data_IF_818664038801
#
_entry.id   IF_818664038801
#
_cell.length_a   1.000
_cell.length_b   1.000
_cell.length_c   1.000
_cell.angle_alpha   90.00
_cell.angle_beta   90.00
_cell.angle_gamma   90.00
#
_symmetry.space_group_name_H-M   'P 1'
#
loop_
_entity.id
_entity.type
_entity.pdbx_description
1 polymer ?
#
# COMPACT_ATOMS: atom_id res chain seq x y z
N UNK A 1 25.98 26.49 -0.78
CA UNK A 1 26.58 26.67 -1.95
C UNK A 1 27.87 25.47 -1.85
N UNK A 2 28.26 25.21 -3.46
CA UNK A 2 29.08 23.63 -3.54
C UNK A 2 30.47 24.21 -3.01
N UNK A 3 31.06 23.09 -2.49
CA UNK A 3 32.54 23.39 -1.65
C UNK A 3 33.90 23.46 -3.41
N UNK A 4 34.91 24.29 -2.98
CA UNK A 4 35.90 24.17 -3.82
C UNK A 4 36.10 22.75 -4.45
N UNK A 5 36.16 22.14 -4.00
CA UNK A 5 36.83 20.51 -4.16
C UNK A 5 35.50 19.84 -4.94
N UNK A 6 34.11 20.18 -4.78
CA UNK A 6 33.31 19.85 -5.55
C UNK A 6 33.20 20.44 -7.05
N UNK A 7 34.23 21.62 -7.21
CA UNK A 7 33.90 22.49 -8.54
C UNK A 7 35.04 22.44 -9.05
N UNK A 8 36.06 21.78 -8.72
CA UNK A 8 37.72 21.16 -9.13
C UNK A 8 37.17 20.46 -10.64
N UNK A 9 36.08 19.37 -10.23
CA UNK A 9 35.85 18.79 -11.87
C UNK A 9 35.38 19.64 -12.84
N UNK A 10 34.72 20.76 -12.92
CA UNK A 10 34.08 21.68 -13.69
C UNK A 10 34.98 22.80 -13.93
N UNK A 11 36.65 22.56 -13.75
CA UNK A 11 37.36 24.17 -14.03
C UNK A 11 37.88 23.78 -15.95
N UNK A 12 37.86 24.83 -16.26
CA UNK A 12 37.97 25.07 -17.27
C UNK A 12 39.58 24.99 -17.90
N UNK A 13 40.24 25.05 -18.91
CA UNK A 13 41.77 25.16 -18.95
C UNK A 13 42.02 26.80 -18.04
N UNK A 14 41.23 27.62 -18.85
CA UNK A 14 41.40 29.11 -18.18
C UNK A 14 41.01 29.25 -16.45
N UNK A 15 41.32 28.21 -15.61
CA UNK A 15 40.46 28.22 -14.47
C UNK A 15 38.94 28.29 -13.92
N UNK A 16 37.99 29.34 -15.51
CA UNK A 16 36.72 28.98 -14.91
C UNK A 16 36.14 28.02 -14.49
N UNK A 17 34.78 28.17 -13.79
CA UNK A 17 33.75 27.06 -13.53
C UNK A 17 32.92 26.88 -15.35
N UNK A 18 32.47 25.67 -15.01
CA UNK A 18 31.73 25.27 -16.69
C UNK A 18 30.36 25.64 -15.96
N UNK A 19 29.77 26.25 -15.23
CA UNK A 19 28.59 26.24 -15.03
C UNK A 19 27.26 25.87 -15.74
N UNK A 20 27.52 25.61 -16.58
CA UNK A 20 26.99 24.62 -17.59
C UNK A 20 26.44 23.02 -17.24
N UNK A 21 28.23 22.37 -17.04
CA UNK A 21 27.98 21.56 -17.13
C UNK A 21 27.74 20.58 -15.47
N UNK A 22 28.38 22.09 -14.62
CA UNK A 22 27.77 21.66 -13.45
C UNK A 22 26.32 21.76 -13.07
N UNK A 23 25.56 22.72 -13.68
CA UNK A 23 23.81 22.54 -13.76
C UNK A 23 23.44 21.25 -15.06
N UNK A 24 24.08 20.66 -15.88
CA UNK A 24 23.68 19.74 -16.29
C UNK A 24 23.73 18.47 -15.40
N UNK A 25 25.13 18.36 -14.57
CA UNK A 25 25.32 16.93 -14.14
C UNK A 25 24.26 17.00 -12.73
N UNK A 26 23.82 18.20 -11.97
CA UNK A 26 22.96 18.36 -10.80
C UNK A 26 21.31 17.90 -11.08
N UNK A 27 21.27 18.64 -12.51
CA UNK A 27 19.94 18.48 -13.22
C UNK A 27 19.83 16.67 -13.07
N UNK A 28 20.67 15.60 -14.03
CA UNK A 28 20.62 14.83 -14.10
C UNK A 28 21.00 13.85 -12.78
N UNK A 29 21.44 14.28 -11.87
CA UNK A 29 21.77 13.70 -10.12
C UNK A 29 19.83 13.72 -10.01
N UNK A 30 19.68 14.58 -9.52
CA UNK A 30 18.29 14.59 -9.47
C UNK A 30 17.07 13.97 -9.87
N UNK A 31 16.87 14.48 -11.44
CA UNK A 31 16.34 13.10 -12.26
C UNK A 31 16.66 11.64 -12.16
N UNK A 32 17.94 11.40 -11.83
CA UNK A 32 18.72 10.08 -11.13
C UNK A 32 17.73 9.13 -10.00
N UNK A 33 17.94 10.49 -9.10
CA UNK A 33 17.20 10.11 -8.37
C UNK A 33 15.42 9.82 -7.66
N UNK A 34 15.05 11.02 -8.76
CA UNK A 34 13.64 11.22 -8.99
C UNK A 34 13.27 9.95 -10.05
N UNK A 35 13.43 9.10 -10.59
CA UNK A 35 13.47 7.98 -11.27
C UNK A 35 13.67 6.79 -10.24
N UNK A 36 14.71 6.78 -9.80
CA UNK A 36 14.71 5.63 -8.63
C UNK A 36 13.61 5.81 -7.46
N UNK A 37 13.13 6.60 -6.98
CA UNK A 37 12.14 7.21 -6.47
C UNK A 37 10.42 6.91 -6.95
N UNK A 38 10.44 6.69 -8.47
CA UNK A 38 9.35 6.48 -9.41
C UNK A 38 9.13 4.89 -10.15
N UNK A 39 10.02 3.96 -9.12
CA UNK A 39 9.83 2.74 -9.21
C UNK A 39 7.70 2.30 -8.97
N UNK A 40 7.28 1.95 -9.72
CA UNK A 40 5.96 1.31 -9.58
C UNK A 40 6.48 0.72 -8.10
N UNK A 41 5.82 0.63 -7.00
CA UNK A 41 6.08 0.09 -5.54
C UNK A 41 5.66 -1.38 -6.17
N UNK A 42 6.43 -2.40 -5.88
CA UNK A 42 6.03 -4.03 -5.82
C UNK A 42 4.59 -3.94 -4.72
N UNK A 43 3.94 -4.87 -5.30
CA UNK A 43 2.84 -5.44 -4.26
C UNK A 43 3.05 -5.59 -2.67
N UNK A 44 4.31 -6.41 -2.95
CA UNK A 44 4.87 -6.54 -1.58
C UNK A 44 4.96 -5.39 -0.41
N UNK A 45 5.50 -4.07 -1.27
CA UNK A 45 6.12 -3.02 -0.41
C UNK A 45 4.81 -2.15 -0.61
N UNK A 46 3.77 -2.43 -0.93
CA UNK A 46 2.08 -1.71 -0.28
C UNK A 46 2.10 -1.84 1.02
N UNK A 47 1.72 -1.11 2.13
CA UNK A 47 1.27 -0.94 2.98
C UNK A 47 0.05 -1.72 3.72
N UNK A 48 -0.82 -1.46 2.82
CA UNK A 48 -2.22 -2.31 2.51
C UNK A 48 -2.08 -3.96 2.44
N UNK A 49 -1.41 -4.29 1.25
CA UNK A 49 -1.14 -5.75 1.24
C UNK A 49 -0.67 -6.64 2.22
N UNK A 50 0.67 -5.61 2.91
CA UNK A 50 1.27 -6.50 4.00
C UNK A 50 0.69 -6.20 5.30
N UNK A 51 -0.30 -5.18 5.43
CA UNK A 51 -1.27 -5.67 6.62
C UNK A 51 -2.47 -6.61 6.45
N UNK A 52 -2.99 -6.37 5.45
CA UNK A 52 -4.23 -7.40 4.64
C UNK A 52 -3.96 -8.84 4.95
N UNK A 53 -2.80 -9.26 4.54
CA UNK A 53 -2.54 -10.63 4.42
C UNK A 53 -1.48 -11.01 6.00
N UNK A 54 -1.06 -10.10 6.59
CA UNK A 54 -0.61 -10.23 8.27
C UNK A 54 -2.10 -10.72 8.81
N UNK A 55 -3.12 -9.70 8.74
CA UNK A 55 -4.44 -10.31 9.10
C UNK A 55 -4.94 -11.40 8.60
N UNK A 56 -5.19 -11.72 7.73
CA UNK A 56 -5.55 -12.95 7.29
C UNK A 56 -4.37 -14.18 7.84
N UNK A 57 -3.53 -14.06 8.24
CA UNK A 57 -2.61 -15.31 8.92
C UNK A 57 -3.35 -15.23 10.23
N UNK A 58 -3.54 -13.75 11.13
CA UNK A 58 -3.65 -14.05 11.85
C UNK A 58 -5.00 -14.32 12.63
N UNK A 59 -6.19 -14.04 11.93
CA UNK A 59 -7.81 -14.72 12.08
C UNK A 59 -7.66 -16.01 11.50
N UNK A 60 -6.88 -16.62 10.69
CA UNK A 60 -6.88 -17.85 10.41
C UNK A 60 -6.67 -18.58 11.27
N UNK A 61 -5.25 -18.32 11.85
CA UNK A 61 -4.52 -18.76 13.32
C UNK A 61 -5.53 -18.94 13.98
N UNK A 62 -6.12 -17.62 14.24
CA UNK A 62 -7.06 -17.74 16.00
C UNK A 62 -8.42 -18.86 15.40
N UNK A 63 -9.35 -18.63 14.29
CA UNK A 63 -10.27 -19.69 14.33
C UNK A 63 -9.55 -20.80 13.82
N UNK A 64 -8.60 -21.21 13.51
CA UNK A 64 -8.51 -22.59 13.20
C UNK A 64 -8.37 -23.35 14.96
N UNK A 65 -7.92 -22.58 16.06
CA UNK A 65 -8.27 -23.38 17.51
C UNK A 65 -9.81 -23.17 17.74
N UNK A 66 -10.34 -22.71 17.18
CA UNK A 66 -11.84 -22.73 17.21
C UNK A 66 -12.63 -23.87 17.56
N UNK A 67 -13.65 -24.10 18.58
CA UNK A 67 -14.63 -25.26 18.76
C UNK A 67 -15.39 -24.94 17.50
N UNK A 68 -15.79 -26.54 16.85
CA UNK A 68 -16.64 -26.82 15.86
C UNK A 68 -17.35 -25.45 15.10
N UNK A 69 -18.67 -25.69 16.68
CA UNK A 69 -19.72 -24.25 15.84
C UNK A 69 -19.53 -22.73 15.70
N UNK A 70 -18.72 -22.74 16.67
CA UNK A 70 -17.65 -21.09 16.53
C UNK A 70 -17.23 -20.96 15.31
N UNK A 71 -16.62 -22.01 14.62
CA UNK A 71 -15.35 -22.34 13.53
C UNK A 71 -16.29 -22.25 12.14
N UNK A 72 -17.24 -23.06 12.34
CA UNK A 72 -18.42 -23.19 11.32
C UNK A 72 -19.28 -22.05 11.13
N UNK A 73 -19.54 -21.49 11.81
CA UNK A 73 -20.62 -20.30 12.03
C UNK A 73 -19.82 -19.03 11.68
N UNK A 74 -19.32 -18.19 12.68
CA UNK A 74 -18.66 -16.44 12.42
C UNK A 74 -17.23 -16.82 12.29
N UNK A 75 -16.52 -18.04 12.62
CA UNK A 75 -15.22 -17.91 12.11
C UNK A 75 -14.90 -18.42 10.62
N UNK A 76 -15.58 -19.43 10.19
CA UNK A 76 -15.49 -19.46 8.70
C UNK A 76 -15.64 -18.09 7.79
N UNK A 77 -16.71 -16.94 8.33
CA UNK A 77 -16.94 -16.27 7.82
C UNK A 77 -16.00 -14.97 7.79
N UNK A 78 -15.31 -14.84 8.79
CA UNK A 78 -14.49 -14.03 9.22
C UNK A 78 -13.27 -14.46 8.55
N UNK A 79 -13.02 -16.06 8.53
CA UNK A 79 -11.42 -15.94 7.66
C UNK A 79 -11.88 -15.52 6.42
N UNK A 80 -12.94 -16.05 5.61
CA UNK A 80 -13.37 -15.91 4.37
C UNK A 80 -13.35 -13.56 4.13
N UNK A 81 -13.76 -13.30 4.92
CA UNK A 81 -13.83 -12.08 4.75
C UNK A 81 -12.11 -11.32 4.98
N UNK A 82 -11.58 -11.73 5.74
CA UNK A 82 -10.29 -11.22 5.99
C UNK A 82 -9.23 -10.99 4.74
N UNK A 83 -9.54 -13.06 3.97
CA UNK A 83 -8.34 -13.30 3.13
C UNK A 83 -8.65 -12.18 2.18
N UNK A 84 -10.18 -12.13 1.95
CA UNK A 84 -10.71 -11.41 0.28
C UNK A 84 -9.73 -9.91 0.71
N UNK A 85 -9.81 -9.28 1.56
CA UNK A 85 -8.64 -7.62 1.75
C UNK A 85 -7.72 -8.16 0.49
N UNK A 86 -6.65 -8.97 0.74
CA UNK A 86 -5.65 -9.42 0.46
C UNK A 86 -5.70 -9.84 -1.17
N UNK A 87 -6.41 -10.68 -1.16
CA UNK A 87 -6.99 -10.92 -2.89
C UNK A 87 -7.61 -9.90 -3.58
N UNK A 88 -8.25 -9.03 -3.08
CA UNK A 88 -9.09 -8.24 -4.22
C UNK A 88 -8.12 -6.74 -4.48
N UNK A 89 -7.20 -6.59 -2.91
CA UNK A 89 -5.71 -5.84 -3.29
C UNK A 89 -4.50 -6.45 -4.44
N UNK A 90 -4.46 -8.00 -4.61
CA UNK A 90 -3.47 -8.67 -5.41
C UNK A 90 -4.32 -8.34 -6.70
N UNK A 91 -5.34 -8.83 -6.61
CA UNK A 91 -6.25 -9.03 -7.64
C UNK A 91 -6.50 -7.91 -9.06
N UNK A 92 -6.72 -6.56 -7.56
CA UNK A 92 -6.59 -5.26 -8.53
C UNK A 92 -5.52 -4.57 -9.02
N UNK A 93 -4.13 -5.07 -8.33
CA UNK A 93 -2.84 -4.22 -8.74
C UNK A 93 -2.44 -5.30 -9.63
N UNK A 94 -3.00 -6.41 -10.21
CA UNK A 94 -2.79 -7.19 -11.14
C UNK A 94 -3.80 -6.38 -12.67
N UNK A 95 -4.91 -5.27 -12.22
CA UNK A 95 -5.56 -5.05 -13.87
C UNK A 95 -4.51 -3.94 -14.39
N UNK A 96 -4.59 -3.95 -15.60
CA UNK A 96 -4.23 -3.18 -16.29
C UNK A 96 -4.75 -1.61 -16.47
N UNK A 97 -6.04 -1.37 -16.20
CA UNK A 97 -6.73 0.49 -16.22
C UNK A 97 -6.88 0.45 -14.52
N UNK A 98 -6.56 1.85 -14.31
CA UNK A 98 -6.59 2.40 -12.99
C UNK A 98 -7.77 2.12 -12.54
N UNK A 99 -9.34 2.58 -13.39
CA UNK A 99 -10.30 2.49 -13.08
C UNK A 99 -10.70 1.20 -12.23
N UNK A 100 -10.28 0.00 -13.18
CA UNK A 100 -10.52 -0.99 -12.27
C UNK A 100 -9.73 -1.42 -11.29
N UNK A 101 -8.34 -1.19 -10.96
CA UNK A 101 -7.45 -0.97 -9.77
C UNK A 101 -8.65 -0.95 -8.76
N UNK A 102 -9.16 0.79 -8.80
CA UNK A 102 -9.81 1.32 -7.81
C UNK A 102 -11.43 0.45 -7.52
N UNK A 103 -11.84 -0.41 -8.54
CA UNK A 103 -13.14 -1.13 -7.97
C UNK A 103 -12.46 -1.86 -7.14
N UNK A 104 -11.72 -2.63 -7.69
CA UNK A 104 -11.15 -4.15 -6.66
C UNK A 104 -10.70 -3.22 -4.95
N UNK A 105 -10.41 -1.98 -5.06
CA UNK A 105 -9.92 -1.35 -3.79
C UNK A 105 -10.92 -0.74 -3.10
N UNK A 106 -12.13 -0.99 -3.34
CA UNK A 106 -13.85 -0.79 -2.98
C UNK A 106 -14.13 -1.97 -2.72
N UNK A 107 -13.90 -2.93 -3.18
CA UNK A 107 -14.00 -4.42 -2.60
C UNK A 107 -13.39 -4.94 -1.55
N UNK A 108 -12.22 -4.47 -1.74
CA UNK A 108 -11.41 -4.71 -0.35
C UNK A 108 -11.48 -3.71 0.64
N UNK A 109 -12.05 -2.93 0.79
CA UNK A 109 -12.79 -1.92 1.89
C UNK A 109 -14.09 -2.85 2.03
N UNK A 110 -15.31 -3.19 1.32
CA UNK A 110 -16.58 -4.07 1.80
C UNK A 110 -15.55 -4.95 2.79
N UNK A 111 -15.10 -6.06 2.19
CA UNK A 111 -14.45 -7.49 2.70
C UNK A 111 -13.53 -6.60 4.13
N UNK A 112 -13.29 -5.79 4.17
CA UNK A 112 -12.73 -5.05 5.74
C UNK A 112 -13.58 -4.68 6.55
N UNK A 113 -14.66 -4.10 6.21
CA UNK A 113 -16.19 -3.67 7.40
C UNK A 113 -16.95 -4.70 7.78
N UNK A 114 -16.54 -5.92 6.92
CA UNK A 114 -17.26 -6.83 7.28
C UNK A 114 -16.35 -7.93 8.12
N UNK A 115 -14.98 -8.25 7.64
CA UNK A 115 -14.17 -8.68 8.99
C UNK A 115 -14.24 -7.62 10.30
N UNK A 116 -14.10 -6.42 10.19
CA UNK A 116 -14.65 -5.82 11.56
C UNK A 116 -15.39 -6.18 12.25
N UNK A 117 -17.06 -6.39 11.44
CA UNK A 117 -17.79 -6.92 12.22
C UNK A 117 -17.98 -7.95 12.78
N UNK A 118 -17.23 -9.33 12.14
CA UNK A 118 -17.26 -10.44 12.92
C UNK A 118 -15.61 -10.16 13.58
N UNK A 119 -15.21 -9.23 14.12
CA UNK A 119 -14.22 -9.11 14.96
C UNK A 119 -14.86 -8.79 16.55
N UNK A 120 -15.70 -7.99 16.04
CA UNK A 120 -16.62 -7.49 17.11
C UNK A 120 -17.71 -8.30 17.47
N UNK A 121 -18.32 -9.24 17.00
CA UNK A 121 -18.61 -10.49 17.09
C UNK A 121 -17.98 -11.63 18.00
N UNK A 122 -17.12 -12.00 17.53
CA UNK A 122 -15.60 -12.13 18.38
C UNK A 122 -15.86 -12.16 19.44
N UNK A 123 -15.02 -10.64 19.84
CA UNK A 123 -15.26 -10.30 21.07
C UNK A 123 -16.14 -10.31 21.95
N UNK A 124 -17.48 -9.97 21.50
CA UNK A 124 -18.52 -9.89 22.33
C UNK A 124 -19.59 -11.63 22.63
N UNK A 125 -18.73 -12.23 21.63
CA UNK A 125 -18.85 -13.75 22.08
C UNK A 125 -17.74 -14.51 23.37
N UNK A 126 -17.05 -13.86 23.16
CA UNK A 126 -15.52 -14.11 24.02
C UNK A 126 -14.53 -15.16 23.63
N UNK A 127 -14.93 -15.21 22.37
CA UNK A 127 -13.56 -16.05 21.33
C UNK A 127 -12.99 -15.52 21.38
N UNK A 128 -12.36 -14.33 21.40
CA UNK A 128 -11.12 -14.00 21.88
C UNK A 128 -11.07 -13.06 22.96
N UNK A 129 -9.84 -12.88 23.73
CA UNK A 129 -9.60 -11.89 24.82
C UNK A 129 -9.34 -10.35 24.56
N UNK A 130 -9.69 -9.81 25.10
CA UNK A 130 -9.38 -8.22 25.14
C UNK A 130 -8.17 -7.79 24.59
N UNK A 131 -7.07 -8.57 24.97
CA UNK A 131 -5.83 -8.21 24.43
C UNK A 131 -5.55 -8.23 23.20
N UNK A 132 -6.21 -9.56 22.35
CA UNK A 132 -6.21 -9.86 21.07
C UNK A 132 -7.19 -8.96 20.38
N UNK A 133 -8.09 -8.84 20.65
CA UNK A 133 -9.13 -7.86 20.27
C UNK A 133 -8.31 -6.06 19.99
N UNK A 134 -7.71 -5.64 20.79
CA UNK A 134 -7.20 -4.81 21.03
C UNK A 134 -5.91 -4.24 19.52
N UNK A 135 -4.90 -6.01 19.75
CA UNK A 135 -4.55 -5.78 18.70
C UNK A 135 -4.89 -6.02 17.11
N UNK A 136 -5.83 -6.32 16.90
CA UNK A 136 -6.05 -6.75 15.76
C UNK A 136 -7.06 -5.69 15.30
N UNK A 137 -7.84 -4.59 16.37
CA UNK A 137 -8.89 -3.67 16.34
C UNK A 137 -7.40 -2.45 15.46
N UNK A 138 -6.51 -2.34 16.07
CA UNK A 138 -5.93 -1.47 15.72
C UNK A 138 -5.03 -1.38 14.18
N UNK A 139 -4.89 -2.58 13.98
CA UNK A 139 -4.69 -2.90 12.57
C UNK A 139 -5.48 -2.53 11.36
N UNK A 140 -6.99 -2.95 12.04
CA UNK A 140 -8.39 -2.93 11.09
C UNK A 140 -8.66 -1.73 10.82
N UNK A 141 -8.19 -0.45 11.83
CA UNK A 141 -8.39 0.57 12.34
C UNK A 141 -7.39 1.54 11.16
N UNK A 142 -6.16 0.85 10.61
CA UNK A 142 -5.27 1.94 10.15
C UNK A 142 -5.62 1.30 8.17
N UNK A 143 -6.26 0.21 8.33
CA UNK A 143 -6.34 0.08 6.81
C UNK A 143 -7.25 0.69 6.12
N UNK A 144 -8.58 1.29 6.46
CA UNK A 144 -8.96 1.97 5.85
C UNK A 144 -8.41 3.78 5.24
N UNK A 145 -7.30 3.82 6.07
CA UNK A 145 -7.32 5.13 6.00
C UNK A 145 -5.83 5.17 4.70
N UNK A 146 -5.11 3.48 4.90
CA UNK A 146 -4.09 3.19 4.21
C UNK A 146 -4.49 3.09 2.91
N UNK A 147 -6.14 2.54 2.16
CA UNK A 147 -6.45 2.06 1.36
C UNK A 147 -6.78 3.11 0.98
N UNK A 148 -7.92 4.23 1.01
CA UNK A 148 -7.68 5.58 0.90
C UNK A 148 -6.62 6.33 0.16
N UNK A 149 -5.72 6.45 1.05
CA UNK A 149 -4.42 6.83 0.18
C UNK A 149 -3.94 6.53 -0.89
N UNK A 150 -4.20 4.88 -0.74
CA UNK A 150 -3.62 4.53 -2.46
C UNK A 150 -4.75 5.00 -3.08
N UNK A 151 -5.75 4.98 -3.16
CA UNK A 151 -7.47 5.36 -4.31
C UNK A 151 -6.81 6.95 -4.79
N UNK A 152 -6.68 7.77 -3.71
CA UNK A 152 -6.18 8.97 -4.12
C UNK A 152 -5.01 9.18 -4.86
N UNK A 153 -4.11 8.68 -4.73
CA UNK A 153 -2.60 8.47 -5.67
C UNK A 153 -2.92 7.88 -6.86
N UNK A 154 -4.32 6.51 -6.82
CA UNK A 154 -4.20 6.04 -8.20
C UNK A 154 -5.20 7.03 -9.28
N UNK A 155 -5.86 7.70 -8.53
CA UNK A 155 -6.80 8.88 -9.47
C UNK A 155 -6.39 9.89 -9.65
N UNK A 156 -5.15 10.06 -8.82
CA UNK A 156 -4.22 11.47 -9.82
C UNK A 156 -3.56 10.51 -10.44
N UNK A 157 -3.22 9.83 -10.62
CA UNK A 157 -2.16 9.21 -12.00
C UNK A 157 -3.45 9.02 -12.86
N UNK A 158 -4.42 8.74 -12.74
CA UNK A 158 -5.45 8.44 -13.83
C UNK A 158 -5.85 9.81 -14.61
N UNK A 159 -6.01 10.41 -13.45
CA UNK A 159 -6.40 11.76 -14.13
C UNK A 159 -5.19 12.76 -15.25
N UNK A 160 -3.62 12.72 -14.91
CA UNK A 160 -2.73 12.74 -15.76
C UNK A 160 -2.50 12.07 -16.94
N UNK A 161 -2.95 10.59 -16.81
CA UNK A 161 -2.87 9.98 -17.95
C UNK A 161 -3.99 10.00 -19.02
N UNK A 162 -5.12 10.78 -18.47
CA UNK A 162 -6.10 11.52 -19.67
C UNK A 162 -5.93 12.52 -20.07
N UNK A 163 -4.94 13.39 -19.52
CA UNK A 163 -4.32 14.94 -20.26
C UNK A 163 -3.04 14.68 -21.24
N UNK A 164 -2.94 13.34 -21.40
CA UNK A 164 -1.82 13.41 -22.26
C UNK A 164 -2.15 13.62 -23.92
N UNK A 165 -1.51 14.03 -24.49
CA UNK A 165 -1.99 14.19 -26.15
C UNK A 165 -1.73 12.80 -26.59
N UNK A 166 -2.54 12.54 -27.10
CA UNK A 166 -2.68 11.18 -27.92
C UNK A 166 -2.35 11.51 -28.94
N UNK A 167 -1.49 11.20 -29.35
CA UNK A 167 -0.42 10.81 -30.57
C UNK A 167 -0.91 10.33 -31.80
#
# INVERSE_FOLDING_TARGET
MPTDEELEKYKKPDGTIDWGKYATDQLSAINYQSSKQKEAKSLEELSIFRISDQLSDSVWDIVSKWDYFAKKTIGEQWVRATDSIAANITEGYGRYFFGEYIVFLYYARGSLYESMFWLEKAHKRLLINDYLYRELKEKFDKLPIEINKVIKVVKSEAYKWKGRPKY
#
